data_IF_559010718133
#
_entry.id   IF_559010718133
#
_cell.length_a   1.000
_cell.length_b   1.000
_cell.length_c   1.000
_cell.angle_alpha   90.00
_cell.angle_beta   90.00
_cell.angle_gamma   90.00
#
_symmetry.space_group_name_H-M   'P 1'
#
loop_
_entity.id
_entity.type
_entity.pdbx_description
1 polymer ?
#
# COMPACT_ATOMS: atom_id res chain seq x y z
N UNK A 1 -15.70 4.73 26.24
CA UNK A 1 -14.65 4.56 26.55
C UNK A 1 -14.19 5.06 26.71
N UNK A 2 -13.24 5.52 28.56
CA UNK A 2 -12.21 6.26 28.75
C UNK A 2 -11.16 5.57 27.69
N UNK A 3 -10.14 6.53 27.94
CA UNK A 3 -8.41 5.82 27.11
C UNK A 3 -8.20 4.52 27.99
N UNK A 4 -8.43 4.42 29.01
CA UNK A 4 -7.85 3.34 30.04
C UNK A 4 -8.30 1.96 29.26
N UNK A 5 -9.81 1.90 29.70
CA UNK A 5 -10.71 0.70 28.55
C UNK A 5 -10.35 0.18 27.39
N UNK A 6 -9.81 1.98 26.24
CA UNK A 6 -9.39 1.39 25.08
C UNK A 6 -8.15 0.51 24.79
N UNK A 7 -7.43 1.19 25.65
CA UNK A 7 -5.73 1.12 25.70
C UNK A 7 -5.60 -0.85 26.21
N UNK A 8 -6.62 -1.26 27.32
CA UNK A 8 -6.45 -2.30 27.93
C UNK A 8 -7.32 -3.52 26.46
N UNK A 9 -7.96 -2.63 25.96
CA UNK A 9 -8.53 -3.65 24.96
C UNK A 9 -7.70 -3.53 24.15
N UNK A 10 -6.81 -2.54 23.30
CA UNK A 10 -5.77 -2.84 22.51
C UNK A 10 -4.62 -3.35 22.57
N UNK A 11 -4.12 -3.45 23.83
CA UNK A 11 -3.19 -4.52 24.68
C UNK A 11 -3.94 -6.22 24.20
N UNK A 12 -5.15 -6.50 24.50
CA UNK A 12 -5.95 -7.81 24.40
C UNK A 12 -6.16 -7.80 23.07
N UNK A 13 -6.15 -7.26 21.84
CA UNK A 13 -6.08 -7.45 20.55
C UNK A 13 -4.47 -7.52 20.21
N UNK A 14 -3.90 -6.96 20.66
CA UNK A 14 -2.26 -6.83 20.38
C UNK A 14 -1.74 -8.61 20.83
N UNK A 15 -1.97 -9.03 21.78
CA UNK A 15 -1.99 -10.62 22.52
C UNK A 15 -2.39 -11.41 21.56
N UNK A 16 -3.65 -11.25 21.36
CA UNK A 16 -4.50 -11.92 20.33
C UNK A 16 -3.78 -11.76 19.09
N UNK A 17 -3.07 -11.11 18.24
CA UNK A 17 -2.74 -11.15 17.12
C UNK A 17 -1.04 -11.53 17.50
N UNK A 18 -0.62 -11.10 18.09
CA UNK A 18 0.92 -11.81 18.50
C UNK A 18 0.92 -13.64 18.60
N UNK A 19 -0.23 -13.96 20.02
CA UNK A 19 -0.25 -15.32 19.76
C UNK A 19 -0.55 -16.14 18.61
N UNK A 20 -1.84 -15.72 17.84
CA UNK A 20 -2.15 -16.64 16.95
C UNK A 20 -1.67 -16.20 15.81
N UNK A 21 -0.66 -15.26 15.43
CA UNK A 21 0.04 -14.59 14.33
C UNK A 21 -1.17 -14.51 12.66
N UNK A 22 -2.16 -13.89 13.32
CA UNK A 22 -3.51 -13.40 12.62
C UNK A 22 -3.48 -12.09 11.82
N UNK A 23 -3.85 -11.88 10.76
CA UNK A 23 -4.14 -10.34 10.42
C UNK A 23 -5.06 -9.15 11.54
N UNK A 24 -4.57 -8.56 11.63
CA UNK A 24 -5.10 -7.64 12.42
C UNK A 24 -6.76 -6.94 12.90
N UNK A 25 -6.46 -6.98 11.23
CA UNK A 25 -8.28 -6.17 10.83
C UNK A 25 -8.99 -7.40 11.50
N UNK A 26 -8.85 -8.71 11.45
CA UNK A 26 -10.01 -10.14 11.68
C UNK A 26 -9.60 -9.68 13.42
N UNK A 27 -8.25 -9.81 14.03
CA UNK A 27 -8.73 -9.93 15.61
C UNK A 27 -9.23 -8.50 15.78
N UNK A 28 -9.75 -7.45 14.90
CA UNK A 28 -10.13 -6.41 15.24
C UNK A 28 -11.46 -6.45 15.48
N UNK A 29 -11.98 -7.27 14.50
CA UNK A 29 -13.03 -7.67 13.97
C UNK A 29 -13.94 -8.38 14.98
N UNK A 30 -12.97 -9.53 15.44
CA UNK A 30 -13.87 -10.48 16.41
C UNK A 30 -13.93 -9.63 18.17
N UNK A 31 -12.70 -9.20 18.11
CA UNK A 31 -13.20 -8.17 19.39
C UNK A 31 -14.51 -7.50 19.50
N UNK A 32 -14.37 -6.64 18.44
CA UNK A 32 -15.51 -6.27 17.84
C UNK A 32 -16.93 -6.70 18.03
N UNK A 33 -17.03 -7.86 17.88
CA UNK A 33 -17.90 -8.60 17.88
C UNK A 33 -18.48 -9.34 19.37
N UNK A 34 -17.80 -9.58 19.83
CA UNK A 34 -17.56 -10.13 21.18
C UNK A 34 -17.70 -8.87 22.64
N UNK A 35 -17.11 -7.68 21.94
CA UNK A 35 -17.74 -6.74 22.82
C UNK A 35 -18.40 -5.45 22.55
N UNK A 36 -19.90 -6.02 22.78
CA UNK A 36 -21.07 -4.61 21.91
C UNK A 36 -20.70 -3.99 22.39
N UNK A 37 -20.57 -3.47 23.58
CA UNK A 37 -20.91 -2.48 24.26
C UNK A 37 -19.70 -1.50 23.59
N UNK A 38 -18.58 -1.68 22.98
CA UNK A 38 -17.92 -0.11 22.38
C UNK A 38 -18.51 -0.44 21.51
N UNK A 39 -18.65 1.42 21.41
CA UNK A 39 -19.62 1.94 19.83
C UNK A 39 -18.38 1.87 18.91
N UNK A 40 -19.40 2.72 17.64
CA UNK A 40 -17.80 3.15 16.36
C UNK A 40 -16.35 3.87 16.19
N UNK A 41 -17.12 4.58 17.66
CA UNK A 41 -15.75 5.78 18.04
C UNK A 41 -14.31 4.87 18.77
N UNK A 42 -14.90 4.10 19.87
CA UNK A 42 -14.22 3.01 20.76
C UNK A 42 -13.66 2.24 20.04
N UNK A 43 -14.30 1.40 19.39
CA UNK A 43 -13.84 -0.06 17.75
C UNK A 43 -12.43 1.16 16.93
N UNK A 44 -12.83 2.14 16.67
CA UNK A 44 -12.01 2.91 15.96
C UNK A 44 -10.52 3.68 16.67
N UNK A 45 -10.59 3.84 17.99
CA UNK A 45 -9.90 4.67 19.05
C UNK A 45 -8.67 3.44 19.29
N UNK A 46 -9.68 2.22 19.49
CA UNK A 46 -9.07 0.63 20.07
C UNK A 46 -8.31 0.32 18.33
N UNK A 47 -8.82 0.80 17.34
CA UNK A 47 -7.79 0.24 16.03
C UNK A 47 -6.70 1.12 15.94
N UNK A 48 -6.78 2.27 16.21
CA UNK A 48 -6.02 3.62 15.56
C UNK A 48 -4.58 3.19 17.08
N UNK A 49 -4.64 2.66 18.48
CA UNK A 49 -3.83 1.95 19.31
C UNK A 49 -2.90 0.85 18.65
N UNK A 50 -3.70 0.07 18.36
CA UNK A 50 -3.53 -1.55 17.69
C UNK A 50 -2.32 -1.04 16.26
N UNK A 51 -3.06 -0.32 15.36
CA UNK A 51 -2.34 -0.36 14.11
C UNK A 51 -1.06 0.37 14.23
N UNK A 52 -1.09 1.57 15.38
CA UNK A 52 0.14 2.38 15.53
C UNK A 52 1.18 1.48 16.20
N UNK A 53 0.71 0.42 16.88
CA UNK A 53 1.86 -0.46 17.87
C UNK A 53 2.36 -1.21 17.28
N UNK A 54 1.90 -1.92 16.06
CA UNK A 54 2.13 -2.35 15.23
C UNK A 54 3.20 -1.34 13.84
N UNK A 55 2.86 -0.52 13.63
CA UNK A 55 3.33 0.67 12.91
C UNK A 55 4.88 1.06 13.53
N UNK A 56 5.00 0.80 14.90
CA UNK A 56 6.20 1.73 15.67
C UNK A 56 6.55 0.52 16.55
N UNK A 57 6.43 -0.63 16.42
CA UNK A 57 6.33 -2.14 17.72
C UNK A 57 7.98 -2.10 17.82
N UNK A 58 8.73 -2.20 16.88
CA UNK A 58 10.20 -1.78 17.60
C UNK A 58 10.75 -0.80 18.77
N UNK A 59 10.11 0.24 17.83
CA UNK A 59 9.69 1.96 18.21
C UNK A 59 9.75 2.03 19.83
N UNK A 60 8.62 1.57 19.75
CA UNK A 60 8.03 1.53 21.23
C UNK A 60 8.64 0.20 22.26
N UNK A 61 8.85 -1.22 21.97
CA UNK A 61 9.69 -1.39 22.65
C UNK A 61 10.60 -1.32 23.22
N UNK A 62 12.01 -0.42 22.32
CA UNK A 62 13.10 -0.17 22.71
C UNK A 62 12.51 1.30 23.67
N UNK A 63 11.68 2.14 23.54
CA UNK A 63 11.35 3.11 24.17
C UNK A 63 11.06 3.02 25.77
N UNK A 64 9.88 1.86 26.11
CA UNK A 64 9.73 1.85 27.06
C UNK A 64 10.64 0.68 27.66
N UNK A 65 10.86 -0.18 27.24
CA UNK A 65 12.27 -1.07 27.73
C UNK A 65 11.73 -2.50 27.66
N UNK A 66 10.36 -2.67 27.19
CA UNK A 66 9.80 -3.98 26.94
C UNK A 66 9.56 -4.12 25.67
N UNK A 67 9.10 -5.79 25.66
CA UNK A 67 8.35 -6.10 24.03
C UNK A 67 7.38 -6.29 24.10
N UNK A 68 6.58 -6.29 25.32
CA UNK A 68 5.14 -7.07 25.43
C UNK A 68 4.39 -6.24 25.02
N UNK A 69 2.88 -6.57 24.61
CA UNK A 69 1.90 -6.18 24.23
C UNK A 69 1.33 -4.94 24.78
N UNK A 70 1.40 -5.16 26.28
CA UNK A 70 1.40 -3.97 27.23
C UNK A 70 2.36 -2.53 26.67
N UNK A 71 3.81 -3.06 26.89
CA UNK A 71 4.53 -2.04 26.27
C UNK A 71 4.26 -1.37 25.00
N UNK A 72 3.96 -2.39 23.92
CA UNK A 72 3.71 -1.86 22.51
C UNK A 72 2.49 -0.81 22.32
N UNK A 73 1.67 -1.26 23.11
CA UNK A 73 0.56 -0.21 23.80
C UNK A 73 0.74 1.53 23.89
N UNK A 74 1.19 1.24 25.24
CA UNK A 74 1.72 2.32 25.67
C UNK A 74 3.03 3.28 25.03
N UNK A 75 3.92 2.25 24.15
CA UNK A 75 4.57 3.19 23.06
C UNK A 75 4.09 4.02 22.47
N UNK A 76 2.98 3.16 21.38
CA UNK A 76 1.72 3.93 20.61
C UNK A 76 1.49 4.92 20.92
N UNK A 77 0.60 5.02 22.19
CA UNK A 77 0.85 6.77 22.64
C UNK A 77 1.67 7.69 22.49
N UNK A 78 2.76 7.00 23.12
CA UNK A 78 3.80 8.15 23.38
C UNK A 78 4.10 8.63 21.95
N UNK A 79 4.02 7.50 20.68
CA UNK A 79 4.75 7.72 19.58
C UNK A 79 4.06 8.83 18.43
N UNK A 80 2.57 8.63 18.40
CA UNK A 80 1.19 8.62 17.70
C UNK A 80 0.68 9.61 18.27
N UNK A 81 0.28 9.91 19.76
CA UNK A 81 -1.28 10.41 20.17
C UNK A 81 -0.37 11.69 20.87
N UNK A 82 1.20 12.58 20.66
CA UNK A 82 1.17 13.34 21.86
C UNK A 82 1.12 13.57 22.96
N UNK A 83 1.01 12.11 23.75
CA UNK A 83 1.14 11.58 25.00
C UNK A 83 2.48 11.61 25.46
N UNK A 84 2.49 11.84 26.68
CA UNK A 84 3.71 11.86 27.52
C UNK A 84 3.32 10.81 28.57
N UNK A 85 4.45 10.32 29.64
CA UNK A 85 4.36 9.03 30.32
C UNK A 85 3.67 9.70 31.61
N UNK A 86 4.25 11.01 32.04
CA UNK A 86 3.10 11.64 32.91
C UNK A 86 1.75 12.13 32.73
N UNK A 87 1.30 12.58 31.34
CA UNK A 87 -0.04 12.54 31.46
C UNK A 87 -0.73 10.99 31.42
N UNK A 88 -0.31 10.23 30.51
CA UNK A 88 -0.83 9.08 30.57
C UNK A 88 -1.10 8.19 31.96
N UNK A 89 -0.03 7.98 32.31
CA UNK A 89 -0.49 7.76 34.21
C UNK A 89 -1.27 8.33 34.76
N UNK A 90 -1.33 9.70 34.89
CA UNK A 90 -2.33 10.51 35.19
C UNK A 90 -4.07 10.25 34.74
N UNK A 91 -3.97 10.14 33.22
CA UNK A 91 -5.12 9.61 32.85
C UNK A 91 -5.94 8.25 33.25
N UNK A 92 -4.82 7.37 33.45
CA UNK A 92 -5.22 5.84 33.89
C UNK A 92 -5.36 6.15 35.20
N UNK A 93 -4.86 7.37 36.16
CA UNK A 93 -5.39 6.58 37.37
C UNK A 93 -6.66 6.63 37.83
N UNK A 94 -7.12 5.51 38.51
CA UNK A 94 -8.60 5.60 38.79
C UNK A 94 -9.40 4.87 37.85
N UNK A 95 -9.07 5.00 36.19
CA UNK A 95 -9.60 3.99 35.92
C UNK A 95 -9.49 2.42 35.86
N UNK A 96 -10.48 2.38 36.51
CA UNK A 96 -10.42 0.82 36.86
C UNK A 96 -10.70 -0.80 35.47
N UNK A 97 -10.84 -0.35 34.50
CA UNK A 97 -10.56 -1.03 33.32
C UNK A 97 -9.06 -0.46 32.68
N UNK A 98 -8.53 0.32 33.31
CA UNK A 98 -7.09 0.61 32.69
C UNK A 98 -6.24 -0.60 32.88
N UNK A 99 -5.08 -0.76 32.04
CA UNK A 99 -4.01 -1.32 32.30
C UNK A 99 -2.89 -0.86 33.65
N UNK A 100 -2.69 -1.36 34.32
CA UNK A 100 -1.42 -1.24 34.85
C UNK A 100 -0.17 -0.17 34.43
N UNK A 101 -0.25 1.03 35.44
CA UNK A 101 0.45 2.40 34.57
C UNK A 101 1.83 1.93 34.65
N UNK A 102 2.62 3.09 33.49
CA UNK A 102 3.74 2.72 33.54
C UNK A 102 4.73 3.02 35.09
N UNK A 103 5.37 1.80 35.09
CA UNK A 103 6.37 1.96 36.69
C UNK A 103 7.51 2.82 36.19
N UNK A 104 8.04 3.05 38.00
CA UNK A 104 8.87 4.07 38.27
C UNK A 104 10.19 3.86 37.03
N UNK A 105 10.69 2.20 36.82
CA UNK A 105 11.78 2.23 35.61
C UNK A 105 11.11 2.20 34.21
N UNK A 106 9.96 1.84 34.24
CA UNK A 106 9.60 2.75 33.01
C UNK A 106 9.69 4.12 32.31
N UNK A 107 9.35 5.01 33.34
CA UNK A 107 8.96 6.33 33.56
C UNK A 107 10.63 6.83 33.43
N UNK A 108 11.12 6.15 34.20
CA UNK A 108 13.05 6.33 34.12
C UNK A 108 13.85 6.12 32.85
N UNK A 109 13.71 4.93 32.24
CA UNK A 109 13.49 4.83 30.58
C UNK A 109 13.78 5.03 29.36
N UNK A 110 11.92 5.77 29.51
CA UNK A 110 11.05 6.73 28.58
C UNK A 110 12.01 8.05 28.79
N UNK A 111 12.29 8.70 29.98
CA UNK A 111 12.93 9.75 30.18
C UNK A 111 14.27 9.96 29.60
N UNK A 112 15.29 8.84 29.98
CA UNK A 112 16.68 8.38 29.31
C UNK A 112 16.79 8.74 27.90
N UNK A 113 15.60 7.39 27.27
CA UNK A 113 16.18 7.57 25.59
C UNK A 113 15.88 8.15 24.64
N UNK A 114 16.57 8.45 23.82
CA UNK A 114 16.07 9.61 22.42
C UNK A 114 16.32 8.51 21.18
N UNK A 115 14.99 8.20 20.60
CA UNK A 115 14.58 7.27 19.21
C UNK A 115 16.06 6.96 18.45
N UNK A 116 16.81 8.61 18.48
CA UNK A 116 17.61 8.96 17.18
C UNK A 116 18.71 8.28 17.56
N UNK A 117 19.04 7.46 18.72
CA UNK A 117 20.33 6.79 19.68
C UNK A 117 19.69 5.42 19.41
N UNK A 118 18.55 4.96 18.71
CA UNK A 118 18.29 3.50 19.27
C UNK A 118 18.82 3.03 17.87
N UNK A 119 18.64 1.17 17.70
CA UNK A 119 19.95 0.83 16.68
C UNK A 119 18.94 1.09 15.27
N UNK A 120 19.62 1.08 14.34
CA UNK A 120 18.93 1.30 12.90
C UNK A 120 17.76 0.33 12.65
N UNK A 121 17.18 -0.33 13.10
CA UNK A 121 16.64 -1.50 12.89
C UNK A 121 15.25 -1.16 14.00
N UNK A 122 15.54 -0.68 14.68
CA UNK A 122 14.89 0.01 15.56
C UNK A 122 13.91 0.94 15.04
N UNK A 123 14.58 1.88 14.68
CA UNK A 123 14.52 2.98 14.03
C UNK A 123 13.89 3.20 12.39
N UNK A 124 13.94 2.49 12.14
CA UNK A 124 13.00 1.71 10.83
C UNK A 124 12.04 0.94 10.71
N UNK A 125 11.91 0.40 12.42
CA UNK A 125 10.45 -0.48 12.20
C UNK A 125 10.31 -1.90 11.82
N UNK A 126 11.16 -2.10 11.41
CA UNK A 126 10.97 -3.03 10.55
C UNK A 126 11.33 -4.76 11.00
N UNK A 127 10.68 -5.68 10.70
CA UNK A 127 11.81 -6.87 10.94
C UNK A 127 13.06 -7.25 10.70
N UNK A 128 13.85 -8.03 11.46
CA UNK A 128 15.36 -7.77 11.46
C UNK A 128 15.82 -8.69 10.58
N UNK A 129 15.21 -9.35 9.87
CA UNK A 129 15.50 -10.10 8.59
C UNK A 129 15.41 -10.06 7.76
N UNK A 130 14.31 -8.46 7.51
CA UNK A 130 13.96 -7.74 6.04
C UNK A 130 15.06 -6.51 6.32
N UNK A 131 16.01 -6.28 6.96
CA UNK A 131 16.98 -5.01 7.34
C UNK A 131 17.95 -5.42 6.52
N UNK A 132 18.50 -6.16 6.33
CA UNK A 132 18.94 -6.89 5.21
C UNK A 132 18.89 -6.20 3.11
N UNK A 133 17.47 -6.24 3.09
CA UNK A 133 16.72 -6.74 2.27
C UNK A 133 16.69 -4.75 2.01
N UNK A 134 15.99 -4.21 2.97
CA UNK A 134 16.09 -2.71 3.05
C UNK A 134 17.38 -1.96 2.60
N UNK A 135 18.08 -2.47 3.58
CA UNK A 135 19.70 -2.13 3.29
C UNK A 135 20.24 -2.27 1.83
N UNK A 136 19.49 -3.09 0.96
CA UNK A 136 20.32 -3.55 -0.11
C UNK A 136 19.55 -2.41 -1.05
N UNK A 137 17.56 -2.61 -0.88
CA UNK A 137 17.10 -1.34 -1.71
C UNK A 137 17.28 0.11 -1.68
N UNK A 138 17.53 0.48 -0.38
CA UNK A 138 17.68 1.78 -0.05
C UNK A 138 19.25 2.26 0.13
N UNK A 139 20.28 1.40 0.15
CA UNK A 139 21.95 1.68 0.81
C UNK A 139 21.82 2.53 2.02
N UNK A 140 22.30 3.75 1.89
CA UNK A 140 22.35 4.32 3.61
C UNK A 140 21.29 5.39 3.95
N UNK A 141 20.02 4.92 2.91
CA UNK A 141 18.65 5.89 3.19
C UNK A 141 17.76 4.94 3.88
N UNK A 142 18.35 3.41 3.93
CA UNK A 142 16.95 2.46 4.38
C UNK A 142 16.79 3.10 5.89
N UNK A 143 16.96 3.38 6.67
CA UNK A 143 16.09 3.40 8.07
C UNK A 143 15.27 4.50 7.91
N UNK A 144 15.60 5.66 7.20
CA UNK A 144 14.28 6.86 6.73
C UNK A 144 13.76 6.34 6.26
N UNK A 145 14.05 5.44 5.22
CA UNK A 145 12.74 4.39 3.90
C UNK A 145 11.93 3.15 4.71
N UNK A 146 12.40 2.76 5.46
CA UNK A 146 11.95 1.84 6.93
C UNK A 146 10.67 3.04 7.49
N UNK A 147 11.20 3.82 8.47
CA UNK A 147 10.52 4.83 9.00
C UNK A 147 8.95 5.05 8.70
N UNK A 148 9.36 5.69 6.84
CA UNK A 148 8.19 6.59 6.35
C UNK A 148 7.29 5.14 6.63
N UNK A 149 7.67 3.52 5.98
CA UNK A 149 6.94 2.65 5.63
C UNK A 149 5.98 2.50 6.62
N UNK A 150 6.60 2.76 8.06
CA UNK A 150 5.83 2.97 9.68
C UNK A 150 4.69 3.84 9.99
N UNK A 151 5.18 5.13 8.73
CA UNK A 151 4.30 6.17 9.33
C UNK A 151 2.50 5.56 9.10
N UNK A 152 1.54 6.52 9.62
CA UNK A 152 0.27 6.64 9.15
C UNK A 152 -0.08 7.23 7.92
N UNK A 153 -0.73 5.83 7.26
CA UNK A 153 -0.70 6.62 5.19
C UNK A 153 -2.17 7.01 5.40
N UNK A 154 -2.11 8.38 3.93
CA UNK A 154 -3.16 8.84 4.18
C UNK A 154 -4.19 8.33 3.23
N UNK A 155 -5.41 8.61 3.06
CA UNK A 155 -6.64 8.18 2.60
C UNK A 155 -6.30 8.96 0.81
N UNK A 156 -5.83 8.22 -0.31
CA UNK A 156 -6.04 8.56 -1.63
C UNK A 156 -7.15 8.14 -1.97
N UNK A 157 -7.23 8.88 -3.30
CA UNK A 157 -8.70 8.57 -4.34
C UNK A 157 -8.34 9.20 -5.52
N UNK A 158 -8.87 8.34 -6.57
CA UNK A 158 -8.17 9.02 -7.88
C UNK A 158 -9.78 9.31 -8.39
N UNK A 159 -9.51 10.68 -9.29
CA UNK A 159 -10.89 11.36 -9.81
C UNK A 159 -11.05 10.30 -11.11
N UNK A 160 -12.11 10.27 -11.51
CA UNK A 160 -12.58 9.53 -12.60
C UNK A 160 -12.74 10.34 -14.03
N UNK A 161 -11.69 10.20 -14.57
CA UNK A 161 -12.45 11.50 -15.83
C UNK A 161 -13.32 10.95 -17.11
N UNK A 162 -13.96 9.63 -16.75
CA UNK A 162 -14.97 9.40 -17.42
C UNK A 162 -16.40 10.18 -16.79
N UNK A 163 -16.29 10.52 -15.63
CA UNK A 163 -17.52 11.21 -14.86
C UNK A 163 -17.70 12.36 -14.67
N UNK A 164 -16.24 12.41 -13.94
CA UNK A 164 -15.91 13.84 -13.52
C UNK A 164 -14.45 14.31 -13.43
N UNK A 165 -14.14 15.64 -12.82
CA UNK A 165 -12.91 16.01 -12.82
C UNK A 165 -12.69 16.31 -11.23
N UNK A 166 -11.17 16.08 -11.05
CA UNK A 166 -10.25 16.19 -9.98
C UNK A 166 -10.78 17.25 -8.96
N UNK A 167 -11.17 18.78 -9.87
CA UNK A 167 -11.46 19.89 -9.13
C UNK A 167 -12.71 19.23 -8.73
N UNK A 168 -13.74 18.82 -9.23
CA UNK A 168 -15.41 18.67 -8.75
C UNK A 168 -15.29 17.42 -7.88
N UNK A 169 -14.09 17.01 -7.90
CA UNK A 169 -14.22 15.80 -6.44
C UNK A 169 -13.36 16.64 -4.90
N UNK A 170 -12.90 17.38 -5.55
CA UNK A 170 -11.97 18.38 -3.96
C UNK A 170 -12.92 19.25 -3.70
N UNK A 171 -14.00 19.90 -5.09
CA UNK A 171 -14.94 20.86 -3.97
C UNK A 171 -16.08 20.04 -3.19
N UNK A 172 -16.54 18.70 -4.02
CA UNK A 172 -17.30 17.30 -3.26
C UNK A 172 -16.66 17.22 -2.13
N UNK A 173 -15.44 17.22 -1.59
CA UNK A 173 -15.13 16.71 -0.72
C UNK A 173 -14.08 17.60 0.24
N UNK A 174 -14.20 18.75 -0.03
CA UNK A 174 -13.88 20.18 0.74
C UNK A 174 -14.26 19.90 2.51
N UNK A 175 -15.01 19.64 2.54
CA UNK A 175 -15.41 19.02 4.42
C UNK A 175 -14.25 18.41 5.02
N UNK A 176 -13.76 17.07 4.07
CA UNK A 176 -12.86 16.44 4.03
C UNK A 176 -11.40 16.94 4.26
N UNK A 177 -11.22 17.90 4.43
CA UNK A 177 -9.75 18.44 4.00
C UNK A 177 -8.58 17.61 2.61
N UNK A 178 -9.78 17.21 1.92
CA UNK A 178 -9.30 16.49 0.74
C UNK A 178 -8.27 18.00 -0.21
N UNK A 179 -7.19 17.47 -0.60
CA UNK A 179 -6.49 18.08 -1.41
C UNK A 179 -5.50 17.47 -2.65
N UNK A 180 -5.38 18.05 -3.54
CA UNK A 180 -4.80 17.70 -4.88
C UNK A 180 -3.53 16.86 -4.29
N UNK A 181 -3.32 15.31 -4.80
CA UNK A 181 -1.72 14.46 -4.54
C UNK A 181 -0.95 15.42 -5.67
N UNK A 182 0.24 14.98 -5.06
CA UNK A 182 1.72 16.00 -5.36
C UNK A 182 2.34 15.35 -6.75
N UNK A 183 2.11 13.92 -7.42
CA UNK A 183 2.53 13.80 -8.61
C UNK A 183 1.26 13.29 -9.61
N UNK A 184 0.27 12.41 -8.94
CA UNK A 184 -0.52 12.40 -9.79
C UNK A 184 -2.03 13.18 -10.12
N UNK A 185 -1.95 13.45 -11.29
CA UNK A 185 -2.53 14.58 -11.87
C UNK A 185 -4.20 14.45 -11.65
N UNK A 186 -5.14 13.13 -11.64
CA UNK A 186 -6.11 12.98 -10.95
C UNK A 186 -6.27 12.55 -9.83
N UNK A 187 -5.20 12.59 -8.93
CA UNK A 187 -5.05 12.04 -7.19
C UNK A 187 -5.78 13.33 -6.43
N UNK A 188 -6.23 12.44 -5.46
CA UNK A 188 -6.93 13.37 -4.34
C UNK A 188 -6.08 12.75 -3.14
N UNK A 189 -5.92 13.87 -1.91
CA UNK A 189 -5.53 13.01 -0.90
C UNK A 189 -6.27 13.41 0.26
N UNK A 190 -6.51 12.71 1.09
CA UNK A 190 -7.33 12.88 2.90
C UNK A 190 -5.90 12.78 3.69
N UNK A 191 -5.54 14.10 4.80
CA UNK A 191 -4.54 13.38 5.00
C UNK A 191 -4.42 12.69 5.77
N UNK A 192 -3.60 11.83 6.67
CA UNK A 192 -3.37 11.09 7.56
C UNK A 192 -4.38 11.71 9.12
N UNK A 193 -4.71 10.83 9.20
CA UNK A 193 -5.69 10.95 10.90
C UNK A 193 -4.50 10.99 12.23
N UNK A 194 -4.81 11.59 12.69
CA UNK A 194 -3.92 12.04 14.53
C UNK A 194 -4.68 11.89 15.72
N UNK A 195 -4.39 11.04 16.28
CA UNK A 195 -4.81 10.37 17.70
C UNK A 195 -6.27 9.00 17.40
N UNK A 196 -7.27 9.31 17.91
CA UNK A 196 -8.45 8.60 17.99
C UNK A 196 -8.94 9.26 16.52
N UNK A 197 -8.33 10.05 16.03
CA UNK A 197 -9.39 10.22 14.64
C UNK A 197 -9.97 9.38 14.09
N UNK A 198 -10.63 9.75 12.70
CA UNK A 198 -11.10 8.28 11.71
C UNK A 198 -11.18 9.46 10.24
N UNK A 199 -10.73 8.31 9.17
CA UNK A 199 -10.94 8.54 8.27
C UNK A 199 -12.30 8.89 7.81
N UNK A 200 -12.87 10.47 6.89
CA UNK A 200 -13.92 9.87 6.35
C UNK A 200 -14.80 8.54 5.51
N UNK A 201 -15.67 8.27 5.78
CA UNK A 201 -16.56 6.95 5.09
C UNK A 201 -16.58 7.55 3.46
N UNK A 202 -15.67 7.74 2.71
CA UNK A 202 -15.53 8.67 1.51
C UNK A 202 -16.53 7.37 0.34
N UNK A 203 -16.53 6.10 0.62
CA UNK A 203 -17.56 5.10 0.02
C UNK A 203 -18.83 5.29 0.53
N UNK A 204 -19.30 5.98 1.77
CA UNK A 204 -20.74 6.37 1.57
C UNK A 204 -21.48 7.81 0.91
N UNK A 205 -20.21 8.37 0.30
CA UNK A 205 -20.61 10.02 -0.27
C UNK A 205 -21.28 9.31 -1.58
N UNK A 206 -22.05 10.64 -1.93
CA UNK A 206 -22.96 10.71 -3.61
C UNK A 206 -21.65 10.11 -4.32
N UNK A 207 -21.01 11.64 -4.42
CA UNK A 207 -19.99 11.23 -5.58
C UNK A 207 -19.51 9.88 -5.81
N UNK A 208 -19.08 9.25 -4.73
CA UNK A 208 -18.61 8.02 -4.91
C UNK A 208 -19.69 6.78 -5.47
N UNK A 209 -20.94 6.82 -5.05
CA UNK A 209 -22.11 5.86 -5.70
C UNK A 209 -22.20 6.47 -7.07
N UNK A 210 -22.11 7.46 -7.29
CA UNK A 210 -21.96 8.05 -9.22
C UNK A 210 -20.92 7.74 -9.63
N UNK A 211 -20.02 6.88 -8.70
CA UNK A 211 -18.80 6.71 -9.97
C UNK A 211 -17.84 7.75 -10.13
N UNK A 212 -17.78 9.08 -9.44
CA UNK A 212 -16.85 10.49 -9.73
C UNK A 212 -15.49 9.91 -9.11
N UNK A 213 -15.39 8.91 -8.62
CA UNK A 213 -13.78 8.43 -8.03
C UNK A 213 -13.66 6.87 -7.67
N UNK A 214 -12.33 6.72 -7.58
CA UNK A 214 -11.87 5.38 -6.52
C UNK A 214 -11.07 5.41 -5.92
N UNK A 215 -11.24 4.36 -4.55
CA UNK A 215 -10.20 4.95 -3.76
C UNK A 215 -8.99 4.17 -3.95
N UNK A 216 -7.80 4.73 -4.24
CA UNK A 216 -6.41 4.11 -4.81
C UNK A 216 -5.53 4.83 -4.08
N UNK A 217 -4.33 4.66 -3.85
CA UNK A 217 -3.27 5.01 -3.44
C UNK A 217 -2.31 5.64 -4.84
N UNK A 218 -1.75 6.91 -4.46
CA UNK A 218 -1.24 7.61 -5.51
C UNK A 218 -0.47 6.90 -6.33
N UNK A 219 0.52 5.52 -5.83
CA UNK A 219 1.72 5.15 -6.65
C UNK A 219 0.70 4.60 -7.62
N UNK A 220 -0.01 3.57 -7.36
CA UNK A 220 -0.68 2.59 -8.19
C UNK A 220 -1.55 3.39 -9.20
N UNK A 221 -1.51 4.81 -9.04
CA UNK A 221 -2.29 5.78 -9.83
C UNK A 221 -0.80 5.92 -10.93
N UNK A 222 0.06 6.52 -10.13
CA UNK A 222 1.57 6.48 -11.22
C UNK A 222 2.13 5.44 -12.28
N UNK A 223 1.83 4.12 -11.03
CA UNK A 223 1.97 2.81 -12.43
C UNK A 223 1.27 2.57 -13.27
N UNK A 224 -0.15 3.52 -13.18
CA UNK A 224 -1.11 3.39 -14.40
C UNK A 224 -0.61 4.15 -15.59
N UNK A 225 -0.49 5.29 -14.74
CA UNK A 225 -0.54 6.49 -15.74
C UNK A 225 1.07 6.49 -16.90
N UNK A 226 2.02 5.68 -16.01
CA UNK A 226 3.01 5.15 -16.99
C UNK A 226 3.47 4.33 -17.62
N UNK A 227 2.81 2.77 -17.80
CA UNK A 227 1.95 2.43 -18.68
C UNK A 227 1.52 2.75 -19.96
N UNK A 228 1.50 3.68 -19.99
CA UNK A 228 0.50 4.42 -21.36
C UNK A 228 -0.47 4.35 -22.36
N UNK A 229 -1.73 3.48 -21.46
CA UNK A 229 -2.50 3.26 -22.61
C UNK A 229 -2.98 4.59 -23.03
N UNK A 230 -3.49 4.58 -24.80
CA UNK A 230 -4.56 5.48 -25.50
C UNK A 230 -5.48 4.87 -25.97
N UNK A 231 -6.38 6.10 -26.17
CA UNK A 231 -7.67 5.18 -26.79
C UNK A 231 -7.18 4.72 -28.20
N UNK A 232 -7.90 3.83 -28.37
CA UNK A 232 -7.64 2.75 -29.45
C UNK A 232 -7.02 1.66 -29.20
N UNK A 233 -5.89 1.52 -28.30
CA UNK A 233 -5.40 0.38 -28.22
C UNK A 233 -5.30 -0.91 -27.51
N UNK A 234 -5.37 -1.59 -27.57
CA UNK A 234 -5.86 -3.39 -27.00
C UNK A 234 -4.91 -3.97 -26.04
N UNK A 235 -5.37 -3.67 -24.69
CA UNK A 235 -4.85 -3.63 -22.83
C UNK A 235 -5.12 -5.24 -22.81
N UNK A 236 -4.25 -6.13 -22.29
CA UNK A 236 -4.44 -7.06 -21.44
C UNK A 236 -3.91 -6.82 -20.14
N UNK A 237 -5.10 -6.46 -19.07
CA UNK A 237 -4.35 -6.55 -17.41
C UNK A 237 -4.60 -8.02 -16.83
N UNK A 238 -3.42 -8.33 -17.09
CA UNK A 238 -3.28 -10.05 -16.59
C UNK A 238 -3.42 -10.26 -15.06
N UNK A 239 -3.31 -9.18 -14.47
CA UNK A 239 -3.15 -9.79 -12.64
C UNK A 239 -4.39 -8.70 -12.34
N UNK A 240 -5.14 -8.33 -12.80
CA UNK A 240 -6.10 -7.15 -12.57
C UNK A 240 -6.71 -6.57 -11.09
N UNK A 241 -6.59 -7.98 -10.20
CA UNK A 241 -7.41 -8.07 -8.91
C UNK A 241 -8.80 -7.27 -8.64
N UNK A 242 -9.09 -6.49 -7.99
CA UNK A 242 -10.27 -5.51 -7.78
C UNK A 242 -10.73 -4.83 -8.94
N UNK A 243 -9.50 -4.62 -9.54
CA UNK A 243 -9.78 -3.82 -11.24
C UNK A 243 -9.16 -2.32 -11.15
N UNK A 244 -8.22 -1.81 -9.95
CA UNK A 244 -8.45 -0.54 -9.45
C UNK A 244 -7.00 0.08 -11.21
N UNK A 245 -6.71 -0.86 -11.20
CA UNK A 245 -5.77 0.10 -12.42
C UNK A 245 -6.37 -0.17 -14.20
N UNK A 246 -7.29 -1.64 -14.19
CA UNK A 246 -8.22 -1.61 -15.54
C UNK A 246 -8.81 -0.24 -15.58
N UNK A 247 -9.63 0.25 -14.19
CA UNK A 247 -10.45 1.00 -14.74
C UNK A 247 -9.67 2.85 -14.87
N UNK A 248 -8.05 2.80 -14.40
CA UNK A 248 -7.49 4.26 -14.35
C UNK A 248 -7.24 3.68 -16.18
N UNK A 249 -6.59 3.00 -16.73
CA UNK A 249 -6.52 2.78 -18.04
C UNK A 249 -7.73 2.79 -19.15
N UNK A 250 -8.76 2.30 -18.73
CA UNK A 250 -10.26 2.53 -19.27
C UNK A 250 -10.32 4.17 -19.37
N UNK A 251 -10.03 4.78 -18.04
CA UNK A 251 -10.77 6.07 -18.32
C UNK A 251 -9.61 6.97 -19.10
N UNK A 252 -8.04 6.44 -19.00
CA UNK A 252 -6.83 6.75 -20.42
C UNK A 252 -7.43 6.71 -21.54
N UNK A 253 -7.92 5.92 -21.81
CA UNK A 253 -8.46 5.10 -23.16
C UNK A 253 -9.89 5.89 -23.63
N UNK A 254 -9.75 7.10 -23.11
CA UNK A 254 -11.61 7.28 -23.49
C UNK A 254 -12.78 6.66 -23.35
N UNK A 255 -13.12 5.37 -22.76
CA UNK A 255 -13.40 4.18 -23.27
C UNK A 255 -13.47 3.64 -24.51
N UNK A 256 -12.21 4.24 -25.54
CA UNK A 256 -12.15 3.85 -27.05
C UNK A 256 -10.95 2.40 -27.11
N UNK A 257 -11.07 1.36 -27.90
CA UNK A 257 -10.28 0.65 -27.70
C UNK A 257 -10.89 -0.62 -27.27
N UNK A 258 -10.28 -1.83 -26.59
CA UNK A 258 -10.66 -2.85 -25.64
C UNK A 258 -9.43 -2.92 -24.38
N UNK A 259 -9.91 -3.14 -23.50
CA UNK A 259 -9.15 -4.09 -21.92
C UNK A 259 -9.97 -5.25 -21.99
N UNK A 260 -8.75 -6.36 -21.75
CA UNK A 260 -9.00 -7.21 -21.14
C UNK A 260 -8.41 -7.08 -19.48
N UNK A 261 -9.48 -8.01 -18.78
CA UNK A 261 -9.04 -7.53 -17.50
C UNK A 261 -9.52 -9.19 -16.77
N UNK A 262 -7.98 -9.94 -15.93
CA UNK A 262 -7.83 -11.97 -16.15
C UNK A 262 -7.35 -11.11 -14.39
N UNK A 263 -7.59 -12.34 -13.83
CA UNK A 263 -6.83 -12.87 -12.58
C UNK A 263 -7.43 -14.28 -12.18
N UNK A 264 -6.18 -14.92 -11.65
CA UNK A 264 -6.26 -16.55 -11.48
C UNK A 264 -6.84 -16.90 -10.28
N UNK A 265 -7.13 -15.32 -9.43
CA UNK A 265 -8.17 -15.49 -8.17
C UNK A 265 -9.20 -15.02 -8.43
N UNK A 266 -10.66 -15.46 -8.50
CA UNK A 266 -12.17 -15.26 -8.40
C UNK A 266 -12.21 -14.27 -7.95
N UNK A 267 -11.99 -14.62 -6.20
CA UNK A 267 -12.34 -13.69 -5.05
C UNK A 267 -11.73 -12.18 -5.48
N UNK A 268 -10.74 -12.10 -5.91
CA UNK A 268 -10.35 -11.31 -6.14
C UNK A 268 -10.48 -10.61 -7.12
N UNK A 269 -10.68 -10.66 -8.15
CA UNK A 269 -11.48 -10.32 -9.15
C UNK A 269 -13.21 -9.72 -8.78
N UNK A 270 -13.83 -10.80 -8.56
CA UNK A 270 -15.06 -10.41 -7.99
C UNK A 270 -15.61 -8.87 -7.58
N UNK A 271 -15.32 -8.42 -7.44
CA UNK A 271 -16.06 -6.80 -7.33
C UNK A 271 -15.21 -6.04 -8.03
N UNK A 272 -14.58 -6.21 -9.08
CA UNK A 272 -14.51 -5.41 -10.39
C UNK A 272 -15.88 -5.17 -10.97
N UNK A 273 -16.69 -6.10 -11.40
CA UNK A 273 -17.77 -6.08 -12.11
C UNK A 273 -19.16 -4.97 -11.71
N UNK A 274 -18.71 -4.65 -10.00
CA UNK A 274 -19.60 -3.92 -9.76
C UNK A 274 -18.66 -2.27 -9.54
N UNK A 275 -17.84 -2.45 -9.91
CA UNK A 275 -16.81 -1.50 -10.61
C UNK A 275 -16.82 -0.40 -11.86
N UNK A 276 -16.75 -1.49 -12.63
CA UNK A 276 -16.99 -1.69 -14.26
C UNK A 276 -18.61 -0.85 -14.41
N UNK A 277 -19.22 -1.25 -13.52
CA UNK A 277 -20.61 -0.43 -13.82
C UNK A 277 -20.66 0.39 -13.60
N UNK A 278 -19.89 1.45 -11.87
CA UNK A 278 -20.10 2.42 -11.21
C UNK A 278 -19.99 3.32 -12.14
N UNK A 279 -18.33 2.90 -12.06
CA UNK A 279 -17.05 3.89 -12.78
C UNK A 279 -17.66 3.85 -14.75
N UNK A 280 -18.91 3.75 -14.91
CA UNK A 280 -18.77 3.59 -16.72
C UNK A 280 -17.60 3.19 -17.35
N UNK A 281 -17.02 2.55 -17.33
CA UNK A 281 -15.75 1.77 -18.17
C UNK A 281 -16.74 0.67 -19.03
N UNK A 282 -16.61 1.11 -20.49
CA UNK A 282 -17.68 0.41 -21.33
C UNK A 282 -16.35 0.00 -22.53
N UNK A 283 -15.19 -0.20 -22.35
CA UNK A 283 -14.37 -0.75 -23.07
C UNK A 283 -13.61 -1.84 -22.41
N UNK A 284 -13.99 -2.17 -21.22
CA UNK A 284 -13.41 -3.62 -20.45
C UNK A 284 -14.44 -4.79 -20.49
N UNK A 285 -13.58 -6.19 -21.15
CA UNK A 285 -14.06 -7.03 -21.10
C UNK A 285 -13.54 -8.50 -19.47
N UNK A 286 -14.41 -8.55 -18.71
CA UNK A 286 -13.53 -9.61 -17.83
C UNK A 286 -13.09 -10.96 -18.42
N UNK A 287 -12.09 -11.43 -18.30
CA UNK A 287 -11.99 -12.97 -18.57
C UNK A 287 -11.25 -13.69 -17.00
N UNK A 288 -12.38 -14.39 -16.78
CA UNK A 288 -12.74 -15.45 -15.65
C UNK A 288 -12.16 -16.60 -16.17
N UNK A 289 -11.47 -17.04 -17.30
CA UNK A 289 -11.03 -18.77 -17.23
C UNK A 289 -9.88 -18.40 -18.51
N UNK A 290 -9.11 -18.95 -17.85
CA UNK A 290 -7.46 -18.98 -18.70
C UNK A 290 -7.69 -19.07 -20.11
N UNK A 291 -8.44 -20.37 -20.62
CA UNK A 291 -8.66 -21.01 -22.05
C UNK A 291 -9.30 -19.79 -22.68
N UNK A 292 -10.00 -18.27 -22.65
CA UNK A 292 -10.35 -17.13 -22.95
C UNK A 292 -9.49 -16.37 -23.59
N UNK A 293 -8.65 -16.39 -22.81
CA UNK A 293 -7.06 -15.42 -23.16
C UNK A 293 -6.09 -16.16 -24.27
N UNK A 294 -6.58 -17.39 -24.57
CA UNK A 294 -5.42 -18.19 -26.09
C UNK A 294 -5.70 -17.58 -27.57
N UNK A 295 -6.87 -16.74 -27.54
CA UNK A 295 -7.07 -16.20 -28.90
C UNK A 295 -6.45 -14.44 -28.59
N UNK A 296 -5.64 -14.54 -27.90
CA UNK A 296 -5.30 -12.75 -27.28
C UNK A 296 -3.45 -12.64 -27.45
N UNK A 297 -3.23 -13.94 -27.93
CA UNK A 297 -1.61 -13.84 -28.04
C UNK A 297 -1.14 -13.03 -28.85
N UNK A 298 0.05 -12.40 -29.25
CA UNK A 298 0.35 -11.47 -30.27
C UNK A 298 -0.25 -10.62 -30.02
N UNK A 299 -1.64 -9.74 -29.82
CA UNK A 299 -2.36 -8.85 -29.95
C UNK A 299 -2.09 -7.86 -29.18
N UNK A 300 -1.93 -7.70 -28.02
CA UNK A 300 -1.89 -6.42 -26.89
C UNK A 300 -1.20 -5.53 -27.44
N UNK A 301 -1.55 -4.55 -27.41
CA UNK A 301 -0.13 -2.86 -27.36
C UNK A 301 -0.03 -2.94 -25.65
N UNK A 302 -0.56 -3.55 -24.95
CA UNK A 302 0.33 -2.96 -23.39
C UNK A 302 -0.45 -4.26 -22.78
N UNK A 303 0.38 -5.56 -21.86
CA UNK A 303 -0.06 -6.53 -21.23
C UNK A 303 0.42 -5.79 -19.86
N UNK A 304 -0.20 -5.54 -19.17
CA UNK A 304 0.03 -5.31 -17.57
C UNK A 304 0.30 -6.32 -16.85
N UNK A 305 1.16 -6.53 -15.85
CA UNK A 305 0.84 -7.10 -14.71
C UNK A 305 1.46 -6.43 -13.35
N UNK A 306 0.13 -6.41 -12.62
CA UNK A 306 0.30 -5.82 -11.06
C UNK A 306 0.36 -7.29 -10.36
N UNK A 307 1.92 -7.84 -10.24
CA UNK A 307 2.20 -9.19 -10.25
C UNK A 307 1.55 -9.73 -8.46
N UNK A 308 1.26 -10.35 -8.52
CA UNK A 308 1.56 -10.68 -6.43
C UNK A 308 2.74 -10.77 -5.79
N UNK A 309 2.61 -10.59 -4.87
CA UNK A 309 4.16 -9.84 -4.00
C UNK A 309 3.77 -10.04 -2.66
N UNK A 310 4.56 -9.66 -1.32
CA UNK A 310 4.97 -9.33 -0.53
C UNK A 310 4.22 -8.00 0.03
N UNK A 311 3.72 -7.48 -0.37
CA UNK A 311 2.97 -6.19 -0.35
C UNK A 311 4.15 -5.15 0.56
N UNK A 312 5.27 -5.22 0.73
CA UNK A 312 6.04 -4.74 1.69
C UNK A 312 6.18 -2.80 1.34
N UNK A 313 5.79 -2.54 0.12
CA UNK A 313 5.88 -0.83 0.17
C UNK A 313 4.38 -0.38 0.77
N UNK A 314 3.85 -1.66 1.11
CA UNK A 314 2.21 -0.90 1.42
C UNK A 314 2.24 -0.87 3.35
N UNK A 315 3.12 -1.26 4.11
CA UNK A 315 3.24 -1.93 5.30
C UNK A 315 2.38 -1.05 6.09
N UNK A 316 2.47 0.91 5.98
CA UNK A 316 1.93 2.11 6.75
C UNK A 316 0.33 1.71 6.55
N UNK A 317 0.19 1.14 6.10
CA UNK A 317 -1.37 0.76 5.32
C UNK A 317 -1.73 -0.91 6.05
N UNK A 318 -0.95 -1.53 6.06
CA UNK A 318 -1.10 -3.38 6.94
C UNK A 318 -0.13 -3.54 7.37
N UNK A 319 0.15 -2.54 8.82
CA UNK A 319 1.29 -2.87 9.52
C UNK A 319 1.32 -4.07 10.25
N UNK A 320 0.70 -5.08 10.08
CA UNK A 320 0.74 -6.33 11.11
C UNK A 320 1.28 -7.21 9.65
N UNK A 321 1.35 -7.18 8.29
CA UNK A 321 1.53 -7.87 7.16
C UNK A 321 3.45 -7.84 7.88
N UNK A 322 3.93 -6.75 7.47
CA UNK A 322 5.94 -7.15 7.81
C UNK A 322 6.08 -7.92 8.81
N UNK A 323 5.02 -8.39 10.02
CA UNK A 323 5.37 -8.67 11.21
C UNK A 323 5.09 -10.38 11.32
N UNK A 324 4.73 -10.28 9.93
CA UNK A 324 3.93 -12.13 10.04
C UNK A 324 4.10 -12.42 8.56
N UNK A 325 5.26 -11.46 7.61
CA UNK A 325 5.69 -12.05 6.41
C UNK A 325 7.31 -12.74 7.20
N UNK A 326 7.67 -13.44 6.37
CA UNK A 326 8.43 -14.26 6.49
C UNK A 326 9.67 -14.83 4.83
N UNK A 327 10.74 -15.42 5.05
CA UNK A 327 11.33 -15.60 3.87
C UNK A 327 11.33 -16.52 2.96
N UNK A 328 10.31 -17.33 3.31
CA UNK A 328 9.75 -18.81 2.55
C UNK A 328 8.31 -18.28 1.87
N UNK A 329 7.63 -17.06 2.63
CA UNK A 329 6.37 -16.44 2.07
C UNK A 329 7.25 -15.24 0.47
N UNK A 330 8.45 -14.35 0.44
CA UNK A 330 8.99 -13.63 -0.17
C UNK A 330 9.43 -15.05 -1.65
N UNK A 331 10.12 -15.80 -1.10
CA UNK A 331 10.27 -16.67 -1.90
C UNK A 331 9.43 -17.69 -3.17
N UNK A 332 8.36 -18.12 -2.57
CA UNK A 332 6.94 -17.99 -3.54
C UNK A 332 7.05 -17.57 -3.93
N UNK A 333 6.39 -15.91 -3.88
CA UNK A 333 6.35 -14.81 -4.34
C UNK A 333 7.28 -14.43 -5.83
N UNK A 334 8.41 -14.66 -5.66
CA UNK A 334 9.32 -14.90 -6.73
C UNK A 334 9.00 -15.31 -7.99
N UNK A 335 8.77 -16.70 -6.95
CA UNK A 335 8.94 -18.16 -8.32
C UNK A 335 7.06 -17.78 -8.98
N UNK A 336 6.27 -17.15 -8.22
CA UNK A 336 5.08 -16.78 -8.67
C UNK A 336 5.05 -15.58 -9.89
N UNK A 337 6.02 -14.34 -9.35
CA UNK A 337 5.80 -13.37 -10.50
C UNK A 337 6.85 -14.27 -11.92
N UNK A 338 7.92 -14.54 -11.61
CA UNK A 338 8.75 -15.34 -12.54
C UNK A 338 7.86 -15.86 -13.26
N UNK A 339 6.97 -16.93 -13.20
CA UNK A 339 5.87 -18.05 -13.83
C UNK A 339 4.92 -16.64 -14.73
N UNK A 340 4.40 -15.76 -13.85
CA UNK A 340 3.18 -14.66 -14.53
C UNK A 340 4.06 -14.04 -15.38
N UNK A 341 5.16 -13.41 -15.59
CA UNK A 341 5.91 -13.21 -16.77
C UNK A 341 5.96 -14.02 -18.07
N UNK A 342 6.86 -14.89 -17.79
CA UNK A 342 6.86 -16.15 -18.65
C UNK A 342 5.90 -16.76 -19.61
N UNK A 343 4.47 -16.30 -18.72
CA UNK A 343 3.09 -16.60 -19.52
C UNK A 343 2.59 -15.29 -20.22
N UNK A 344 2.67 -14.58 -19.85
CA UNK A 344 2.27 -12.83 -19.76
C UNK A 344 3.03 -12.18 -20.71
N UNK A 345 3.81 -12.51 -21.54
CA UNK A 345 5.27 -12.00 -22.56
C UNK A 345 4.33 -12.80 -24.21
N UNK A 346 3.71 -13.89 -23.74
CA UNK A 346 2.95 -14.28 -25.20
C UNK A 346 1.85 -13.56 -25.78
N UNK A 347 1.07 -12.42 -24.92
CA UNK A 347 -0.03 -11.59 -25.39
C UNK A 347 0.63 -10.51 -25.98
N UNK A 348 2.19 -10.37 -25.84
CA UNK A 348 2.60 -9.03 -26.29
C UNK A 348 2.48 -8.74 -27.61
N UNK A 349 1.58 -7.94 -28.54
CA UNK A 349 2.45 -8.17 -30.19
C UNK A 349 4.14 -7.86 -29.84
N UNK A 350 4.00 -8.09 -31.09
CA UNK A 350 5.72 -7.32 -31.63
C UNK A 350 5.92 -5.91 -31.54
N UNK A 351 6.91 -5.35 -31.08
CA UNK A 351 7.24 -3.75 -31.23
C UNK A 351 6.32 -3.34 -29.79
N UNK A 352 5.64 -4.05 -28.99
CA UNK A 352 4.59 -3.86 -27.94
C UNK A 352 4.93 -3.78 -26.77
N UNK A 353 4.50 -3.10 -25.45
CA UNK A 353 4.94 -3.27 -24.39
C UNK A 353 4.57 -4.36 -23.05
N UNK A 354 5.50 -4.98 -22.31
CA UNK A 354 5.11 -5.91 -20.97
C UNK A 354 5.45 -5.04 -20.03
N UNK A 355 4.43 -4.50 -19.27
CA UNK A 355 4.73 -3.54 -17.77
C UNK A 355 4.56 -4.95 -16.68
N UNK A 356 4.87 -4.62 -15.93
CA UNK A 356 5.55 -5.17 -14.99
C UNK A 356 5.37 -4.39 -13.43
N UNK A 357 4.27 -4.35 -12.49
CA UNK A 357 4.43 -3.82 -11.36
C UNK A 357 4.40 -4.77 -10.03
N UNK A 358 4.65 -4.22 -9.04
CA UNK A 358 4.24 -4.73 -7.75
C UNK A 358 4.07 -3.78 -6.53
N UNK A 359 3.46 -3.92 -5.64
CA UNK A 359 3.87 -3.28 -4.43
C UNK A 359 4.73 -3.55 -3.63
N UNK A 360 6.08 -3.91 -3.67
CA UNK A 360 7.10 -4.29 -2.74
C UNK A 360 8.05 -3.52 -3.20
N UNK A 361 8.62 -3.73 -2.18
CA UNK A 361 9.82 -2.68 -2.08
C UNK A 361 11.10 -3.42 -1.64
N UNK A 362 11.54 -4.66 -2.27
CA UNK A 362 12.43 -5.63 -1.77
C UNK A 362 13.25 -6.06 -3.75
N UNK A 363 14.19 -5.84 -3.93
CA UNK A 363 14.72 -6.15 -5.27
C UNK A 363 14.72 -6.97 -5.44
N UNK A 364 14.24 -8.75 -4.91
CA UNK A 364 14.09 -9.21 -5.22
C UNK A 364 13.00 -9.85 -6.04
N UNK A 365 11.77 -8.64 -5.66
CA UNK A 365 10.58 -9.19 -6.27
C UNK A 365 10.87 -7.78 -7.63
N UNK A 366 11.53 -7.16 -7.73
CA UNK A 366 11.63 -6.06 -8.54
C UNK A 366 12.80 -5.84 -9.37
N UNK A 367 13.82 -5.24 -9.57
CA UNK A 367 15.25 -5.16 -10.18
C UNK A 367 15.75 -6.71 -10.40
N UNK A 368 15.82 -8.01 -9.68
CA UNK A 368 16.33 -8.88 -9.76
C UNK A 368 15.14 -9.85 -10.44
N UNK A 369 13.77 -9.77 -10.45
CA UNK A 369 12.47 -10.13 -11.61
C UNK A 369 13.27 -9.36 -12.84
N UNK A 370 12.90 -8.46 -13.51
CA UNK A 370 13.73 -7.48 -14.39
C UNK A 370 14.45 -8.48 -15.27
N UNK A 371 16.05 -8.06 -14.23
CA UNK A 371 17.31 -8.61 -15.06
C UNK A 371 16.94 -10.27 -15.32
N UNK A 372 16.31 -11.14 -14.38
CA UNK A 372 16.61 -11.97 -14.51
C UNK A 372 15.48 -12.56 -15.90
N UNK A 373 14.66 -11.52 -16.07
CA UNK A 373 13.90 -11.95 -17.39
C UNK A 373 14.19 -11.92 -18.91
N UNK A 374 15.26 -10.42 -18.48
CA UNK A 374 15.48 -9.84 -19.68
C UNK A 374 16.97 -10.64 -20.54
N UNK A 375 17.38 -11.58 -19.11
CA UNK A 375 18.55 -12.40 -19.62
C UNK A 375 18.08 -14.04 -19.77
N UNK A 376 17.26 -14.10 -20.09
CA UNK A 376 16.60 -15.21 -20.59
C UNK A 376 15.89 -14.88 -21.68
N UNK A 377 14.95 -13.62 -21.86
CA UNK A 377 13.71 -13.41 -22.80
C UNK A 377 14.57 -12.52 -23.95
N UNK A 378 15.31 -12.95 -25.13
CA UNK A 378 16.29 -12.16 -25.81
C UNK A 378 14.95 -11.14 -26.86
N UNK A 379 13.45 -11.70 -26.96
CA UNK A 379 12.53 -11.18 -27.54
C UNK A 379 12.16 -9.94 -26.99
N UNK A 380 12.78 -9.01 -25.34
CA UNK A 380 12.29 -8.18 -25.09
C UNK A 380 13.90 -7.26 -24.39
N UNK A 381 13.44 -6.14 -24.94
CA UNK A 381 14.38 -5.08 -24.46
C UNK A 381 13.73 -3.75 -23.45
N UNK A 382 14.73 -3.56 -22.05
CA UNK A 382 13.93 -2.68 -21.57
C UNK A 382 14.39 -0.79 -22.13
N UNK A 383 12.82 -0.12 -21.62
CA UNK A 383 12.45 1.21 -21.85
C UNK A 383 13.23 2.09 -21.05
N UNK A 384 13.87 2.96 -21.66
CA UNK A 384 14.43 4.31 -20.78
C UNK A 384 13.40 4.41 -19.83
N UNK A 385 13.34 4.07 -18.63
CA UNK A 385 12.69 4.56 -17.58
C UNK A 385 13.16 6.28 -16.94
N UNK A 386 14.15 6.76 -17.35
CA UNK A 386 14.42 8.46 -17.11
C UNK A 386 13.60 8.66 -17.69
N UNK A 387 13.61 8.71 -18.84
CA UNK A 387 12.69 9.16 -20.27
C UNK A 387 11.02 9.20 -20.02
N UNK A 388 10.79 7.90 -19.88
CA UNK A 388 9.53 7.66 -19.64
C UNK A 388 9.20 8.55 -18.16
N UNK A 389 9.68 8.70 -17.31
CA UNK A 389 9.54 9.29 -16.00
C UNK A 389 8.50 10.89 -16.68
N UNK A 390 10.28 11.54 -16.84
CA UNK A 390 10.51 13.11 -17.40
C UNK A 390 9.08 13.11 -18.25
N UNK A 391 8.85 12.60 -18.87
CA UNK A 391 7.60 13.14 -20.04
C UNK A 391 6.01 12.41 -19.38
N UNK A 392 5.99 11.54 -17.91
CA UNK A 392 4.76 11.55 -17.18
C UNK A 392 4.83 12.41 -16.26
N UNK A 393 6.48 12.85 -15.31
CA UNK A 393 6.44 14.02 -14.59
C UNK A 393 7.46 15.19 -14.74
N UNK A 394 7.29 15.71 -15.12
CA UNK A 394 8.45 16.57 -15.86
C UNK A 394 8.92 17.21 -14.72
N UNK A 395 10.35 17.48 -14.73
CA UNK A 395 11.15 17.93 -13.27
C UNK A 395 10.29 17.41 -11.80
N UNK A 396 10.08 16.21 -11.84
CA UNK A 396 10.16 15.59 -10.66
C UNK A 396 11.13 14.30 -10.36
N UNK A 397 12.29 14.68 -11.13
CA UNK A 397 13.00 13.27 -11.21
C UNK A 397 13.55 12.97 -9.51
N UNK A 398 12.88 13.93 -8.83
CA UNK A 398 13.88 13.44 -7.16
C UNK A 398 12.70 12.50 -6.90
N UNK A 399 11.34 12.66 -7.11
CA UNK A 399 10.52 11.96 -6.63
C UNK A 399 10.29 10.39 -6.85
N UNK A 400 11.12 9.71 -7.25
CA UNK A 400 11.50 8.52 -7.39
C UNK A 400 12.87 7.86 -7.51
N UNK A 401 13.28 7.03 -7.25
CA UNK A 401 14.55 6.32 -7.65
C UNK A 401 14.07 5.45 -9.17
N UNK A 402 14.61 6.10 -9.72
CA UNK A 402 15.03 5.18 -11.52
C UNK A 402 16.11 4.89 -11.92
N UNK A 403 16.29 3.73 -12.15
CA UNK A 403 17.08 2.77 -12.90
C UNK A 403 16.66 3.09 -14.19
N UNK A 404 17.51 3.17 -14.97
CA UNK A 404 17.60 3.29 -16.62
C UNK A 404 16.52 2.13 -17.39
N UNK A 405 17.25 0.94 -17.35
CA UNK A 405 16.92 -0.10 -17.36
C UNK A 405 16.16 -1.24 -16.87
N UNK A 406 16.06 -0.92 -15.37
CA UNK A 406 15.59 -2.09 -14.45
C UNK A 406 13.88 -1.69 -14.32
N UNK A 407 14.09 -0.21 -13.53
CA UNK A 407 12.61 0.68 -13.45
C UNK A 407 12.59 1.51 -12.59
N UNK A 408 11.57 2.12 -11.79
CA UNK A 408 10.82 2.81 -11.32
C UNK A 408 10.82 2.47 -9.75
N UNK A 409 11.25 2.99 -8.56
CA UNK A 409 10.76 2.86 -7.21
C UNK A 409 10.36 3.82 -6.79
N UNK A 410 8.78 3.73 -6.12
CA UNK A 410 8.76 4.94 -5.39
C UNK A 410 8.25 4.81 -3.69
N UNK A 411 8.43 5.62 -3.00
CA UNK A 411 8.62 4.98 -1.60
C UNK A 411 7.60 6.48 -1.05
N UNK A 412 7.10 6.11 -0.06
CA UNK A 412 6.54 7.12 0.97
C UNK A 412 7.47 8.00 1.24
N UNK A 413 9.11 7.64 1.40
CA UNK A 413 9.66 9.39 2.51
C UNK A 413 10.18 10.09 0.65
N UNK A 414 10.02 9.36 -0.84
CA UNK A 414 10.59 9.93 -1.64
C UNK A 414 8.79 10.58 -2.28
N UNK A 415 8.19 10.03 -2.72
CA UNK A 415 7.09 9.89 -3.46
C UNK A 415 6.09 10.63 -2.55
N UNK A 416 5.77 10.70 -1.06
CA UNK A 416 4.49 10.33 -0.89
C UNK A 416 3.58 9.22 -0.94
N UNK A 417 3.96 7.96 -1.45
CA UNK A 417 3.05 7.00 -1.76
C UNK A 417 2.90 5.95 -1.14
N UNK A 418 2.48 4.80 -1.08
CA UNK A 418 2.88 3.68 -0.85
C UNK A 418 4.80 2.93 -1.95
N UNK A 419 4.76 2.07 -1.44
CA UNK A 419 6.08 1.78 -2.24
C UNK A 419 5.50 0.95 -3.14
N UNK A 420 5.98 1.39 -4.03
CA UNK A 420 5.60 0.49 -5.37
C UNK A 420 6.86 0.42 -6.52
N UNK A 421 6.56 -0.67 -7.42
CA UNK A 421 7.46 -0.54 -8.65
C UNK A 421 7.20 -0.80 -9.37
N UNK A 422 7.78 -0.14 -11.00
CA UNK A 422 7.37 -0.12 -12.39
C UNK A 422 8.12 -0.57 -13.08
N UNK A 423 8.13 -1.10 -14.26
CA UNK A 423 9.20 -1.78 -15.16
C UNK A 423 8.22 -2.33 -16.60
N UNK A 424 8.88 -1.55 -17.91
CA UNK A 424 8.37 -0.97 -18.69
C UNK A 424 9.37 -1.94 -19.66
N UNK A 425 8.83 -3.56 -20.56
CA UNK A 425 9.88 -3.67 -21.69
C UNK A 425 9.00 -3.66 -22.88
N UNK A 426 10.02 -3.67 -23.73
CA UNK A 426 9.67 -3.34 -25.08
C UNK A 426 9.58 -4.96 -25.66
N UNK A 427 8.77 -5.55 -26.25
CA UNK A 427 9.41 -6.38 -26.98
C UNK A 427 9.92 -6.29 -28.68
N UNK A 428 10.57 -7.06 -29.05
CA UNK A 428 10.98 -6.29 -30.45
C UNK A 428 10.55 -6.70 -31.81
N UNK A 429 10.55 -6.14 -32.87
CA UNK A 429 9.74 -6.07 -33.87
C UNK A 429 10.16 -7.73 -34.42
#
# INVERSE_FOLDING_TARGET
>A
MRLGGRLAAAIEVLEDIERRHRPAADALKDWGLSHRFAGAGDRAAIGNIVYDGLRRKRSAGWLVGDDTPRAIGFGALLLEWRETAQSLNQTLDGDKFAPPPLTADELSAIAARNLNDAPDAVRADCPEWCAPLLERAFNGEWVGEGAALAARPPLDLRANTLKSSRAKVLEELAETGAAPTALAANGVRIAPIDGSGRHPNVQAEPAFQKGWFEVQDEGSQIAAELAGAKPGMQVLDYCAGAGGKTLALSAAMENRGQIFAHDSEKGRLAPIFDRIRRSENRNVQVVTKPSELAGLQDHMDIVLIDAPCTGSGTWRRRPDAKWRLTQRQLDVRKGEQAAILDTAKTYVKPGSLLVYITCSVFDEENHDQVEAFLAREAAFAPVDHTELWERGFPGKADAARIDKEMGISLTPARSGTDGFFFAALRRRQ
#
